data_IF_086871712240
#
_entry.id   IF_086871712240
#
_cell.length_a   1.000
_cell.length_b   1.000
_cell.length_c   1.000
_cell.angle_alpha   90.00
_cell.angle_beta   90.00
_cell.angle_gamma   90.00
#
_symmetry.space_group_name_H-M   'P 1'
#
loop_
_entity.id
_entity.type
_entity.pdbx_description
1 polymer ?
#
# COMPACT_ATOMS: atom_id res chain seq x y z
N UNK A 1 8.36 11.02 -26.27
CA UNK A 1 8.89 9.88 -27.39
C UNK A 1 8.11 8.70 -26.71
N UNK A 2 7.76 7.48 -27.67
CA UNK A 2 7.18 6.57 -26.85
C UNK A 2 8.29 5.47 -26.89
N UNK A 3 8.16 4.58 -25.64
CA UNK A 3 8.95 3.96 -25.17
C UNK A 3 9.68 2.53 -26.45
N UNK A 4 11.01 2.52 -26.13
CA UNK A 4 11.66 1.75 -27.56
C UNK A 4 11.85 0.57 -26.58
N UNK A 5 11.74 -1.02 -26.96
CA UNK A 5 12.17 -2.01 -26.37
C UNK A 5 13.29 -2.82 -27.20
N UNK A 6 14.40 -2.71 -26.62
CA UNK A 6 15.51 -3.85 -27.80
C UNK A 6 15.74 -5.15 -27.56
N UNK A 7 15.00 -6.25 -28.37
CA UNK A 7 15.08 -7.36 -28.07
C UNK A 7 16.70 -7.94 -28.43
N UNK A 8 17.08 -7.66 -26.65
CA UNK A 8 18.53 -7.99 -26.51
C UNK A 8 18.42 -9.97 -26.21
N UNK A 9 19.39 -10.51 -27.11
CA UNK A 9 19.58 -11.62 -27.43
C UNK A 9 19.64 -12.72 -26.25
N UNK A 10 19.13 -12.02 -24.61
CA UNK A 10 19.29 -13.00 -23.38
C UNK A 10 18.18 -12.33 -22.46
N UNK A 11 17.34 -11.71 -23.14
CA UNK A 11 16.07 -11.28 -22.35
C UNK A 11 15.07 -12.52 -22.41
N UNK A 12 14.40 -13.49 -21.15
CA UNK A 12 13.31 -14.43 -21.20
C UNK A 12 12.06 -13.99 -21.26
N UNK A 13 10.98 -14.78 -21.59
CA UNK A 13 9.95 -14.03 -21.83
C UNK A 13 9.07 -13.74 -20.51
N UNK A 14 9.45 -14.12 -19.22
CA UNK A 14 9.74 -14.05 -17.81
C UNK A 14 9.86 -12.43 -17.71
N UNK A 15 11.01 -12.34 -17.86
CA UNK A 15 11.65 -10.68 -17.94
C UNK A 15 11.05 -9.77 -18.77
N UNK A 16 10.52 -10.05 -19.77
CA UNK A 16 9.56 -9.11 -20.32
C UNK A 16 8.36 -8.99 -19.84
N UNK A 17 7.82 -9.77 -19.61
CA UNK A 17 6.33 -9.52 -18.43
C UNK A 17 6.78 -8.79 -17.34
N UNK A 18 7.65 -9.48 -16.17
CA UNK A 18 8.28 -8.42 -14.99
C UNK A 18 8.50 -7.00 -15.11
N UNK A 19 8.91 -6.55 -16.38
CA UNK A 19 9.68 -5.28 -16.64
C UNK A 19 8.68 -4.84 -17.37
N UNK A 20 7.61 -4.96 -17.55
CA UNK A 20 6.02 -4.32 -18.15
C UNK A 20 5.92 -4.01 -19.65
N UNK A 21 7.15 -4.65 -20.66
CA UNK A 21 6.82 -4.78 -21.80
C UNK A 21 5.62 -4.98 -22.34
N UNK A 22 5.28 -5.86 -21.90
CA UNK A 22 3.75 -6.96 -21.93
C UNK A 22 2.76 -6.54 -21.00
N UNK A 23 1.93 -6.40 -21.02
CA UNK A 23 0.17 -6.18 -20.36
C UNK A 23 0.08 -7.32 -19.77
N UNK A 24 -0.31 -7.55 -18.90
CA UNK A 24 -0.49 -8.98 -17.81
C UNK A 24 -1.81 -9.15 -18.52
N UNK A 25 -3.00 -8.43 -18.99
CA UNK A 25 -3.85 -8.76 -19.35
C UNK A 25 -3.96 -9.80 -20.36
N UNK A 26 -2.91 -9.44 -21.18
CA UNK A 26 -3.03 -9.91 -22.50
C UNK A 26 -2.31 -11.70 -22.42
N UNK A 27 -1.44 -12.28 -21.44
CA UNK A 27 -1.26 -13.21 -21.08
C UNK A 27 -2.23 -14.22 -21.07
N UNK A 28 -2.32 -15.39 -21.88
CA UNK A 28 -2.59 -16.85 -21.73
C UNK A 28 -2.55 -17.14 -20.76
N UNK A 29 -1.69 -17.22 -19.66
CA UNK A 29 -1.54 -17.97 -18.60
C UNK A 29 -0.49 -16.96 -17.70
N UNK A 30 -1.31 -15.84 -16.94
CA UNK A 30 -0.71 -15.65 -15.87
C UNK A 30 -0.28 -15.78 -14.56
N UNK A 31 -0.64 -17.78 -14.42
CA UNK A 31 -0.60 -17.90 -13.34
C UNK A 31 1.29 -18.51 -12.97
N UNK A 32 1.53 -18.56 -14.63
CA UNK A 32 3.13 -19.21 -14.33
C UNK A 32 4.33 -18.11 -14.21
N UNK A 33 3.59 -16.46 -14.22
CA UNK A 33 4.96 -15.91 -13.85
C UNK A 33 4.91 -15.74 -12.31
N UNK A 34 4.19 -16.25 -11.82
CA UNK A 34 3.56 -16.34 -9.83
C UNK A 34 4.92 -16.85 -9.90
N UNK A 35 5.23 -17.80 -9.84
CA UNK A 35 6.59 -18.33 -9.00
C UNK A 35 8.13 -17.39 -9.29
N UNK A 36 8.50 -17.13 -10.09
CA UNK A 36 9.55 -15.76 -10.58
C UNK A 36 9.07 -14.87 -9.77
N UNK A 37 8.12 -14.75 -9.34
CA UNK A 37 7.92 -13.29 -8.57
C UNK A 37 8.27 -13.74 -7.45
N UNK A 38 7.95 -14.97 -6.48
CA UNK A 38 8.01 -15.07 -5.28
C UNK A 38 9.66 -15.28 -5.43
N UNK A 39 10.22 -15.87 -6.37
CA UNK A 39 11.78 -16.00 -6.15
C UNK A 39 12.10 -14.69 -6.11
N UNK A 40 12.21 -13.72 -6.45
CA UNK A 40 12.50 -12.36 -6.67
C UNK A 40 12.18 -11.76 -5.58
N UNK A 41 10.79 -11.72 -5.08
CA UNK A 41 10.50 -11.03 -3.47
C UNK A 41 10.25 -12.02 -2.58
N UNK A 42 10.96 -10.97 -1.30
CA UNK A 42 11.34 -11.48 0.48
C UNK A 42 9.52 -12.11 0.53
N UNK A 43 9.28 -13.41 1.05
CA UNK A 43 8.13 -13.81 1.84
C UNK A 43 7.67 -12.51 2.96
N UNK A 44 8.28 -12.00 3.71
CA UNK A 44 8.16 -10.89 4.42
C UNK A 44 7.19 -9.47 3.57
N UNK A 45 7.70 -9.36 2.50
CA UNK A 45 7.17 -8.26 2.12
C UNK A 45 5.52 -9.20 1.32
N UNK A 46 5.52 -10.07 0.91
CA UNK A 46 4.20 -10.63 0.37
C UNK A 46 3.42 -10.32 1.33
N UNK A 47 3.89 -11.36 2.61
CA UNK A 47 2.78 -11.23 3.36
C UNK A 47 2.23 -10.05 4.33
N UNK A 48 2.92 -8.78 4.03
CA UNK A 48 2.70 -7.15 4.76
C UNK A 48 2.02 -7.02 3.92
N UNK A 49 2.01 -6.89 2.67
CA UNK A 49 1.17 -6.11 1.52
C UNK A 49 -0.40 -7.19 0.89
N UNK A 50 0.04 -8.65 1.35
CA UNK A 50 -1.44 -8.85 1.15
C UNK A 50 -1.88 -9.39 2.02
N UNK A 51 -1.17 -9.02 3.68
CA UNK A 51 -1.90 -9.18 4.88
C UNK A 51 -2.41 -10.93 5.11
N UNK A 52 -1.54 -11.42 4.90
CA UNK A 52 -1.45 -13.08 4.94
C UNK A 52 -0.17 -13.59 5.64
N UNK A 53 -0.96 -13.73 6.99
CA UNK A 53 0.06 -14.60 8.30
C UNK A 53 1.20 -15.65 7.34
N UNK A 54 2.38 -15.95 8.03
CA UNK A 54 3.54 -16.15 7.84
C UNK A 54 3.72 -17.14 8.73
N UNK A 55 3.05 -17.26 9.38
CA UNK A 55 3.12 -18.65 10.35
C UNK A 55 1.69 -18.93 10.78
N UNK A 56 1.26 -20.56 10.76
CA UNK A 56 0.02 -21.03 11.15
C UNK A 56 -0.50 -21.72 10.05
N UNK A 57 -1.41 -22.27 10.59
CA UNK A 57 -2.52 -23.43 9.62
C UNK A 57 -2.51 -22.17 8.03
N UNK A 58 -2.77 -21.04 7.95
CA UNK A 58 -3.31 -20.14 7.09
C UNK A 58 -1.95 -19.85 6.27
N UNK A 59 -0.53 -20.02 6.34
CA UNK A 59 0.50 -19.83 5.96
C UNK A 59 0.17 -20.53 4.43
N UNK A 60 0.94 -19.71 3.46
CA UNK A 60 0.78 -19.71 1.74
C UNK A 60 2.16 -20.79 1.82
N UNK A 61 1.93 -21.69 1.01
CA UNK A 61 2.99 -22.98 0.31
C UNK A 61 4.05 -22.56 -0.39
N UNK A 62 3.12 -22.33 -1.71
CA UNK A 62 3.09 -22.59 -2.99
C UNK A 62 2.30 -21.07 -3.49
N UNK A 63 2.90 -20.87 -4.89
CA UNK A 63 2.23 -19.69 -5.89
C UNK A 63 1.13 -19.91 -5.87
N UNK A 64 0.15 -21.30 -5.81
CA UNK A 64 -1.03 -21.34 -6.55
C UNK A 64 -2.04 -21.06 -4.97
N UNK A 65 -1.39 -21.92 -3.79
CA UNK A 65 -2.03 -21.20 -2.61
C UNK A 65 -1.81 -20.23 -2.25
N UNK A 66 -0.93 -19.50 -2.24
CA UNK A 66 -1.14 -17.75 -2.24
C UNK A 66 -2.47 -17.21 -3.38
N UNK A 67 -2.30 -17.67 -3.99
CA UNK A 67 -3.12 -17.11 -5.55
C UNK A 67 -4.78 -17.24 -5.08
N UNK A 68 -4.81 -18.95 -4.43
CA UNK A 68 -6.20 -18.90 -4.02
C UNK A 68 -6.63 -18.25 -2.65
N UNK A 69 -5.82 -17.95 -1.52
CA UNK A 69 -5.72 -17.46 -0.61
C UNK A 69 -6.07 -16.13 -1.10
N UNK A 70 -5.41 -15.04 -2.07
CA UNK A 70 -5.83 -13.95 -2.48
C UNK A 70 -7.08 -13.74 -3.48
N UNK A 71 -7.38 -14.79 -4.11
CA UNK A 71 -8.53 -14.80 -4.95
C UNK A 71 -9.76 -14.52 -3.23
N UNK A 72 -9.76 -15.57 -2.55
CA UNK A 72 -10.90 -15.42 -1.52
C UNK A 72 -10.74 -14.20 -0.50
N UNK A 73 -10.04 -13.14 -0.63
CA UNK A 73 -10.11 -12.74 0.20
C UNK A 73 -10.25 -11.50 -0.57
N UNK A 74 -9.88 -11.60 -1.76
CA UNK A 74 -10.15 -9.79 -2.79
C UNK A 74 -11.58 -10.37 -3.17
N UNK A 75 -12.55 -11.55 -3.20
CA UNK A 75 -13.73 -11.54 -3.44
C UNK A 75 -13.64 -11.74 -4.74
N UNK A 76 -12.52 -12.44 -5.52
CA UNK A 76 -12.59 -12.77 -7.09
C UNK A 76 -13.19 -14.39 -7.43
N UNK A 77 -14.24 -14.66 -6.86
CA UNK A 77 -14.52 -15.58 -7.41
C UNK A 77 -15.53 -16.01 -8.58
N UNK A 78 -15.26 -17.17 -9.23
CA UNK A 78 -16.39 -17.57 -9.74
C UNK A 78 -17.27 -17.93 -9.88
N UNK A 79 -18.24 -18.16 -10.76
CA UNK A 79 -19.52 -18.89 -10.90
C UNK A 79 -19.55 -19.91 -9.53
N UNK A 80 -20.00 -20.16 -8.69
CA UNK A 80 -19.88 -21.55 -8.09
C UNK A 80 -18.98 -21.08 -6.92
N UNK A 81 -18.28 -20.23 -6.90
CA UNK A 81 -17.87 -19.80 -5.39
C UNK A 81 -15.81 -20.21 -5.47
N UNK A 82 -15.37 -21.28 -6.56
CA UNK A 82 -14.06 -21.31 -6.37
C UNK A 82 -13.13 -20.22 -7.20
N UNK A 83 -11.82 -20.02 -6.64
CA UNK A 83 -11.18 -18.83 -7.14
C UNK A 83 -10.94 -18.90 -7.83
N UNK A 84 -10.58 -17.25 -8.32
CA UNK A 84 -10.34 -17.20 -9.82
C UNK A 84 -8.74 -16.94 -10.18
N UNK A 85 -7.95 -17.77 -10.46
CA UNK A 85 -6.43 -17.91 -10.02
C UNK A 85 -5.74 -17.00 -11.06
N UNK A 86 -6.42 -16.82 -12.47
CA UNK A 86 -5.59 -16.15 -13.54
C UNK A 86 -6.27 -14.95 -13.19
N UNK A 87 -7.19 -14.31 -12.31
CA UNK A 87 -7.44 -13.13 -11.87
C UNK A 87 -6.27 -12.49 -10.60
N UNK A 88 -6.33 -13.12 -9.61
CA UNK A 88 -5.48 -13.44 -8.40
C UNK A 88 -3.92 -12.66 -9.28
N UNK A 89 -3.64 -14.09 -10.47
CA UNK A 89 -2.29 -13.44 -11.27
C UNK A 89 -2.14 -12.28 -11.47
N UNK A 90 -3.06 -11.71 -12.32
CA UNK A 90 -3.14 -10.82 -13.21
C UNK A 90 -2.68 -9.57 -12.40
N UNK A 91 -3.32 -9.35 -11.00
CA UNK A 91 -3.36 -8.37 -9.86
C UNK A 91 -1.77 -8.45 -9.55
N UNK A 92 -1.45 -9.70 -9.03
CA UNK A 92 -0.45 -10.09 -8.69
C UNK A 92 1.24 -9.28 -9.65
N UNK A 93 0.92 -9.77 -10.75
CA UNK A 93 1.81 -9.45 -11.77
C UNK A 93 1.63 -7.64 -11.63
N UNK A 94 0.73 -7.06 -12.02
CA UNK A 94 0.44 -5.53 -12.10
C UNK A 94 1.31 -5.25 -10.41
N UNK A 95 0.55 -5.66 -9.07
CA UNK A 95 1.79 -4.89 -8.68
C UNK A 95 2.90 -4.79 -8.16
N UNK A 96 3.40 -6.09 -8.79
CA UNK A 96 4.73 -6.64 -8.84
C UNK A 96 5.44 -4.96 -9.97
N UNK A 97 5.12 -4.55 -10.98
CA UNK A 97 5.09 -4.12 -11.69
C UNK A 97 4.77 -2.54 -11.07
N UNK A 98 4.16 -2.41 -10.29
CA UNK A 98 3.72 -1.06 -10.05
C UNK A 98 4.98 -0.90 -8.30
N UNK A 99 5.34 -1.52 -7.89
CA UNK A 99 6.58 -1.01 -7.10
C UNK A 99 6.05 -1.43 -5.83
N UNK A 100 4.48 -2.32 -5.54
CA UNK A 100 3.63 -2.53 -4.07
C UNK A 100 4.84 -3.33 -3.14
N UNK A 101 5.15 -4.43 -4.73
CA UNK A 101 6.09 -5.38 -3.71
C UNK A 101 7.35 -4.92 -4.10
N UNK A 102 7.97 -4.57 -2.62
CA UNK A 102 9.63 -4.37 -3.11
C UNK A 102 10.20 -5.04 -3.37
N UNK A 103 11.51 -5.06 -4.48
CA UNK A 103 12.08 -6.45 -5.14
C UNK A 103 13.81 -4.98 -5.20
N UNK A 104 14.94 -6.21 -4.87
CA UNK A 104 15.87 -5.37 -5.25
C UNK A 104 16.70 -6.70 -6.28
N UNK A 105 17.85 -6.27 -6.80
CA UNK A 105 18.56 -6.78 -7.71
C UNK A 105 20.06 -6.04 -7.59
N UNK A 106 20.91 -6.71 -6.34
CA UNK A 106 22.42 -6.47 -6.03
C UNK A 106 23.31 -6.01 -7.56
N UNK A 107 23.96 -4.74 -7.37
CA UNK A 107 24.86 -4.51 -8.81
C UNK A 107 25.79 -5.29 -9.20
N UNK A 108 26.19 -5.71 -10.41
CA UNK A 108 26.39 -7.00 -10.74
C UNK A 108 27.69 -7.23 -10.00
N UNK A 109 28.90 -5.99 -9.66
CA UNK A 109 30.46 -6.18 -9.22
C UNK A 109 29.98 -6.64 -7.42
N UNK A 110 28.71 -6.68 -7.06
CA UNK A 110 28.95 -7.37 -6.11
C UNK A 110 28.19 -8.88 -6.04
N UNK A 111 27.67 -9.69 -6.73
CA UNK A 111 27.66 -10.87 -6.88
C UNK A 111 28.77 -11.87 -6.68
N UNK A 112 29.92 -11.42 -6.73
CA UNK A 112 31.11 -12.09 -7.22
C UNK A 112 31.73 -12.31 -5.37
N UNK A 113 31.42 -11.39 -4.33
CA UNK A 113 31.65 -11.80 -2.87
C UNK A 113 30.64 -12.13 -1.92
N UNK A 114 29.69 -12.35 -2.94
CA UNK A 114 28.27 -12.88 -1.76
C UNK A 114 27.94 -14.08 -1.62
N UNK A 115 28.83 -14.83 -2.38
CA UNK A 115 28.54 -16.52 -2.36
C UNK A 115 28.97 -17.32 -1.07
N UNK A 116 29.35 -16.71 -0.23
CA UNK A 116 29.80 -17.12 1.02
C UNK A 116 29.08 -16.17 2.65
N UNK A 117 28.25 -15.48 2.20
CA UNK A 117 27.78 -15.10 3.42
C UNK A 117 26.35 -15.27 4.06
N UNK A 118 25.75 -15.96 2.96
CA UNK A 118 24.07 -16.68 4.02
C UNK A 118 24.28 -16.81 5.88
N UNK A 119 24.28 -16.21 6.44
CA UNK A 119 24.13 -15.79 8.07
C UNK A 119 23.91 -15.03 8.53
N UNK A 120 22.98 -14.50 9.48
CA UNK A 120 23.08 -13.26 10.11
C UNK A 120 22.35 -11.79 9.61
N UNK A 121 20.89 -12.19 9.68
CA UNK A 121 20.53 -11.15 10.44
C UNK A 121 20.54 -10.63 11.81
N UNK A 122 21.16 -9.66 11.76
CA UNK A 122 20.96 -9.19 13.49
C UNK A 122 20.64 -7.24 13.14
N UNK A 123 19.60 -6.87 14.14
CA UNK A 123 18.76 -5.85 14.30
C UNK A 123 20.01 -4.76 14.05
N UNK A 124 20.08 -3.50 14.38
CA UNK A 124 20.35 -1.99 14.57
C UNK A 124 19.63 -1.11 14.77
N UNK A 125 18.96 -1.35 15.66
CA UNK A 125 18.39 0.20 16.59
C UNK A 125 19.28 0.84 17.17
N UNK A 126 19.42 2.17 16.91
CA UNK A 126 20.00 3.67 17.71
C UNK A 126 19.05 4.68 18.65
N UNK A 127 18.63 4.59 19.49
CA UNK A 127 17.78 6.07 19.97
C UNK A 127 18.96 6.50 20.84
N UNK A 128 18.76 7.89 21.36
CA UNK A 128 19.01 8.91 21.47
C UNK A 128 20.46 9.20 22.56
N UNK A 129 20.72 10.29 22.51
CA UNK A 129 21.36 11.15 23.10
C UNK A 129 21.86 12.57 23.03
N UNK A 130 21.55 13.31 24.43
CA UNK A 130 21.40 14.56 24.28
C UNK A 130 21.95 15.84 24.77
N UNK A 131 21.52 16.98 24.63
CA UNK A 131 22.10 18.30 25.49
C UNK A 131 23.15 19.08 24.24
N UNK A 132 22.69 20.64 24.10
CA UNK A 132 21.70 21.82 25.29
C UNK A 132 22.64 22.56 24.78
N UNK A 133 22.94 24.00 24.77
CA UNK A 133 23.28 24.79 25.28
C UNK A 133 22.45 26.10 24.51
N UNK A 134 22.49 27.36 25.56
CA UNK A 134 21.21 27.99 26.09
C UNK A 134 21.70 29.76 25.56
N UNK A 135 20.96 30.49 25.20
CA UNK A 135 20.29 31.75 25.44
C UNK A 135 21.75 33.00 24.51
N UNK A 136 20.97 33.53 23.90
CA UNK A 136 21.43 35.18 23.55
C UNK A 136 19.82 35.81 23.54
N UNK A 137 19.78 36.96 24.21
CA UNK A 137 19.02 37.92 24.60
C UNK A 137 18.86 38.40 23.56
N UNK A 138 17.23 38.95 23.33
CA UNK A 138 16.35 40.28 23.77
C UNK A 138 17.07 41.51 23.19
N UNK A 139 16.29 42.13 22.18
CA UNK A 139 15.79 43.41 22.44
C UNK A 139 15.12 44.31 21.18
N UNK A 140 14.27 44.80 20.69
CA UNK A 140 13.46 45.69 20.09
C UNK A 140 11.81 46.21 20.86
N UNK A 141 11.92 46.95 21.96
CA UNK A 141 10.78 47.60 22.29
C UNK A 141 10.39 48.78 21.25
N UNK A 142 8.75 48.93 20.32
CA UNK A 142 8.75 50.37 21.15
C UNK A 142 7.00 50.56 20.91
N UNK A 143 6.43 50.87 21.60
CA UNK A 143 4.69 51.25 21.74
C UNK A 143 4.57 52.37 21.05
N UNK A 144 3.34 52.24 20.52
CA UNK A 144 2.52 53.54 20.70
C UNK A 144 1.19 52.54 20.71
N UNK A 145 0.45 53.49 22.03
CA UNK A 145 -0.99 53.08 22.83
C UNK A 145 -2.14 54.33 22.78
N UNK A 146 -3.31 53.12 22.08
CA UNK A 146 -4.55 54.07 22.51
C UNK A 146 -5.24 55.07 22.14
N UNK A 147 -6.20 54.54 21.18
CA UNK A 147 -7.82 55.78 21.99
C UNK A 147 -8.84 54.90 21.58
N UNK A 148 -9.68 54.73 22.49
CA UNK A 148 -11.27 54.27 22.26
C UNK A 148 -12.05 54.69 21.67
N UNK A 149 -13.30 54.81 21.14
CA UNK A 149 -14.79 54.89 21.00
C UNK A 149 -15.55 54.39 20.35
N UNK A 150 -16.49 54.17 20.35
CA UNK A 150 -17.99 53.69 21.22
C UNK A 150 -18.99 53.43 20.80
N UNK A 151 -19.76 52.29 20.82
CA UNK A 151 -20.97 52.04 20.50
C UNK A 151 -21.88 52.27 19.08
N UNK A 152 -23.02 51.80 19.02
CA UNK A 152 -24.02 50.92 19.16
C UNK A 152 -24.67 49.67 18.27
N UNK A 153 -25.22 48.82 19.06
CA UNK A 153 -26.42 47.75 19.16
C UNK A 153 -27.55 48.21 17.88
N UNK A 154 -27.89 46.88 17.38
CA UNK A 154 -29.45 46.59 17.41
C UNK A 154 -29.79 45.01 17.16
N UNK A 155 -30.64 44.46 17.49
CA UNK A 155 -31.25 43.28 17.66
C UNK A 155 -31.64 42.76 16.68
N UNK A 156 -31.95 41.27 16.44
CA UNK A 156 -33.01 40.48 15.60
C UNK A 156 -34.29 40.62 15.66
N UNK A 157 -35.38 40.88 14.94
CA UNK A 157 -35.62 39.39 14.80
C UNK A 157 -36.76 38.83 13.46
N UNK A 158 -36.77 37.11 13.78
CA UNK A 158 -37.84 36.06 12.93
C UNK A 158 -38.71 37.15 12.06
N UNK A 159 -39.40 36.36 10.92
CA UNK A 159 -39.79 34.63 11.50
C UNK A 159 -40.57 34.14 9.96
N UNK A 160 -40.70 32.25 9.80
CA UNK A 160 -41.24 31.74 9.23
C UNK A 160 -41.59 31.65 8.04
N UNK A 161 -42.16 30.47 7.39
CA UNK A 161 -43.41 29.76 7.51
C UNK A 161 -42.73 28.58 6.80
N UNK A 162 -43.53 26.96 6.13
CA UNK A 162 -44.16 25.83 7.32
C UNK A 162 -44.36 24.74 6.26
N UNK A 163 -44.89 23.61 6.88
CA UNK A 163 -45.33 22.27 6.65
C UNK A 163 -44.41 21.04 6.91
N UNK A 164 -44.62 20.18 7.65
CA UNK A 164 -45.97 19.43 7.81
C UNK A 164 -45.29 17.72 7.46
N UNK A 165 -45.67 16.53 8.14
CA UNK A 165 -46.67 16.02 8.96
C UNK A 165 -46.26 15.04 9.88
N UNK A 166 -46.79 15.16 11.13
CA UNK A 166 -46.57 13.93 11.83
C UNK A 166 -47.77 12.66 11.80
N UNK A 167 -47.03 11.39 12.34
CA UNK A 167 -47.77 10.78 13.28
C UNK A 167 -47.28 9.16 13.53
N UNK A 168 -46.46 8.67 14.72
CA UNK A 168 -47.41 8.57 15.86
C UNK A 168 -47.88 7.53 15.99
N UNK A 169 -47.52 6.60 16.46
CA UNK A 169 -48.14 5.26 17.68
C UNK A 169 -49.30 4.48 17.84
N UNK A 170 -48.92 2.81 17.81
CA UNK A 170 -49.58 2.15 18.82
C UNK A 170 -48.99 0.88 18.77
N UNK A 171 -48.77 0.36 19.97
CA UNK A 171 -48.89 -0.33 21.35
C UNK A 171 -49.33 -1.66 20.77
N UNK A 172 -49.00 -2.52 21.24
CA UNK A 172 -49.41 -4.35 21.31
C UNK A 172 -49.02 -4.52 23.02
N UNK A 173 -49.91 -4.25 23.53
CA UNK A 173 -50.60 -5.08 24.46
C UNK A 173 -49.38 -6.61 25.18
N UNK A 174 -49.43 -6.53 26.56
CA UNK A 174 -49.49 -7.55 27.26
C UNK A 174 -50.57 -7.36 28.47
#
# INVERSE_FOLDING_TARGET
>A
CPGVVVDSAGDSEVDSVLKGVVRAEKLETPEDFVDPILQKVRREHVSAQYNIPMEGDDTWKDGLDLMEKLAMKAGRLMKGGEPCLRSSAITMILDYQRGKLPHFVAPPELKEETKDATAGVEKGETDAAMTAVDDIQNSVNDDTKLDESKADDKSLPATSEESGKKRKISDTKT
#
